data_IF_074075227119
#
_entry.id   IF_074075227119
#
_cell.length_a   1.000
_cell.length_b   1.000
_cell.length_c   1.000
_cell.angle_alpha   90.00
_cell.angle_beta   90.00
_cell.angle_gamma   90.00
#
_symmetry.space_group_name_H-M   'P 1'
#
loop_
_entity.id
_entity.type
_entity.pdbx_description
1 polymer ?
#
# COMPACT_ATOMS: atom_id res chain seq x y z
N UNK A 1 -5.10 -5.50 -5.05
CA UNK A 1 -5.02 -4.98 -5.37
C UNK A 1 -5.32 -3.75 -6.77
N UNK A 2 -5.69 -3.31 -6.92
CA UNK A 2 -6.08 -2.65 -8.45
C UNK A 2 -5.22 -2.61 -9.21
N UNK A 3 -3.66 -1.32 -8.81
CA UNK A 3 -2.99 -0.92 -9.03
C UNK A 3 -1.89 -2.03 -9.24
N UNK A 4 -1.60 -3.01 -8.38
CA UNK A 4 -0.93 -4.16 -9.67
C UNK A 4 -1.61 -4.93 -10.05
N UNK A 5 -2.80 -5.10 -10.30
CA UNK A 5 -3.44 -5.50 -11.58
C UNK A 5 -3.01 -4.93 -12.89
N UNK A 6 -3.50 -3.51 -12.97
CA UNK A 6 -3.17 -2.81 -14.01
C UNK A 6 -1.47 -3.00 -14.81
N UNK A 7 -0.32 -2.99 -13.31
CA UNK A 7 0.92 -3.34 -13.85
C UNK A 7 0.63 -4.52 -14.21
N UNK A 8 0.61 -5.61 -14.29
CA UNK A 8 0.24 -7.30 -14.90
C UNK A 8 -0.08 -7.07 -16.51
N UNK A 9 -1.03 -6.62 -15.61
CA UNK A 9 -1.81 -6.37 -17.10
C UNK A 9 -1.21 -5.45 -18.12
N UNK A 10 -0.35 -4.13 -18.19
CA UNK A 10 0.35 -3.29 -19.08
C UNK A 10 1.47 -4.24 -19.04
N UNK A 11 2.44 -4.51 -18.74
CA UNK A 11 3.89 -5.60 -18.65
C UNK A 11 3.00 -6.97 -19.64
N UNK A 12 2.50 -7.55 -19.47
CA UNK A 12 1.83 -8.08 -20.67
C UNK A 12 1.83 -8.05 -22.15
N UNK A 13 0.56 -6.46 -21.92
CA UNK A 13 0.21 -5.79 -23.27
C UNK A 13 1.66 -5.18 -23.82
N UNK A 14 2.64 -4.54 -23.31
CA UNK A 14 4.32 -4.37 -23.58
C UNK A 14 5.22 -5.52 -24.46
N UNK A 15 4.48 -6.59 -23.79
CA UNK A 15 5.70 -7.62 -23.87
C UNK A 15 7.14 -7.09 -22.63
N UNK A 16 6.96 -6.33 -21.80
CA UNK A 16 7.73 -6.17 -20.88
C UNK A 16 8.47 -7.31 -20.10
N UNK A 17 9.96 -6.91 -20.39
CA UNK A 17 10.53 -8.85 -19.19
C UNK A 17 11.27 -7.82 -18.36
N UNK A 18 11.87 -8.78 -17.33
CA UNK A 18 12.90 -8.47 -16.06
C UNK A 18 11.90 -8.43 -15.04
N UNK A 19 12.43 -7.79 -13.88
CA UNK A 19 11.88 -7.75 -12.70
C UNK A 19 11.38 -6.37 -12.60
N UNK A 20 10.30 -6.14 -11.90
CA UNK A 20 9.85 -4.68 -11.61
C UNK A 20 9.35 -4.54 -10.42
N UNK A 21 8.86 -3.34 -9.28
CA UNK A 21 8.60 -3.49 -8.10
C UNK A 21 6.95 -2.39 -8.40
N UNK A 22 6.21 -2.77 -7.81
CA UNK A 22 5.07 -2.76 -7.67
C UNK A 22 4.27 -2.40 -6.56
N UNK A 23 4.39 -1.17 -5.60
CA UNK A 23 4.21 -1.08 -4.56
C UNK A 23 3.04 0.73 -4.93
N UNK A 24 2.94 0.70 -3.59
CA UNK A 24 2.24 2.61 -3.26
C UNK A 24 3.61 3.49 -3.96
N UNK A 25 3.14 4.70 -3.54
CA UNK A 25 4.35 5.85 -3.83
C UNK A 25 4.86 6.01 -2.53
N UNK A 26 4.18 5.96 -1.64
CA UNK A 26 4.86 6.53 -0.07
C UNK A 26 4.91 5.16 0.50
N UNK A 27 6.05 5.24 1.33
CA UNK A 27 6.42 4.42 2.48
C UNK A 27 5.79 5.10 3.57
N UNK A 28 5.10 4.35 4.63
CA UNK A 28 4.68 4.82 5.69
C UNK A 28 4.94 3.87 7.14
N UNK A 29 4.88 4.29 8.15
CA UNK A 29 4.80 3.09 9.56
C UNK A 29 3.33 2.43 9.28
N UNK A 30 3.84 1.46 10.62
CA UNK A 30 2.61 0.72 10.52
C UNK A 30 1.27 1.85 11.49
N UNK A 31 1.97 3.09 12.59
CA UNK A 31 0.76 3.56 13.16
C UNK A 31 0.60 4.55 12.55
N UNK A 32 1.44 5.29 11.31
CA UNK A 32 0.77 5.99 10.26
C UNK A 32 -0.20 5.75 9.68
N UNK A 33 -0.22 4.34 9.33
CA UNK A 33 -1.10 3.46 8.44
C UNK A 33 -2.76 3.54 9.31
N UNK A 34 -2.28 2.88 10.66
CA UNK A 34 -3.64 3.24 11.29
C UNK A 34 -4.14 4.52 11.89
N UNK A 35 -2.82 5.39 11.69
CA UNK A 35 -3.89 6.62 11.74
C UNK A 35 -4.62 7.40 10.57
N UNK A 36 -4.06 7.09 9.45
CA UNK A 36 -4.73 7.47 8.10
C UNK A 36 -6.12 6.39 8.30
N UNK A 37 -5.89 5.42 8.66
CA UNK A 37 -7.44 4.36 7.94
C UNK A 37 -8.18 5.30 9.50
N UNK A 38 -7.80 5.38 10.53
CA UNK A 38 -8.92 6.32 11.67
C UNK A 38 -9.08 7.73 10.97
N UNK A 39 -7.97 8.37 10.35
CA UNK A 39 -8.84 9.40 9.79
C UNK A 39 -9.73 9.54 8.62
N UNK A 40 -9.53 8.62 7.85
CA UNK A 40 -10.39 8.50 6.68
C UNK A 40 -11.71 8.03 7.17
N UNK A 41 -11.95 6.79 7.98
CA UNK A 41 -13.59 6.66 8.65
C UNK A 41 -14.04 7.49 10.17
N UNK A 42 -12.97 8.70 10.01
CA UNK A 42 -13.89 9.32 11.53
C UNK A 42 -13.36 8.26 12.21
N UNK A 43 -13.02 7.25 12.68
CA UNK A 43 -12.88 6.84 14.09
C UNK A 43 -12.25 7.08 14.99
N UNK A 44 -12.36 6.77 16.15
CA UNK A 44 -11.45 7.64 17.18
C UNK A 44 -10.35 6.84 17.53
N UNK A 45 -8.75 7.32 17.64
CA UNK A 45 -7.67 7.52 17.35
C UNK A 45 -7.14 6.68 18.85
N UNK A 46 -8.41 7.17 19.99
CA UNK A 46 -7.47 6.93 21.25
C UNK A 46 -7.53 5.96 21.50
N UNK A 47 -8.69 4.70 20.65
CA UNK A 47 -8.34 2.86 20.95
C UNK A 47 -6.47 2.42 19.94
N UNK A 48 -6.01 3.36 19.36
CA UNK A 48 -4.61 3.16 19.02
C UNK A 48 -3.91 3.07 19.82
N UNK A 49 -3.34 2.17 20.51
CA UNK A 49 -1.92 2.16 21.20
C UNK A 49 -0.43 2.05 20.45
N UNK A 50 -0.01 2.74 20.50
CA UNK A 50 1.59 2.52 19.89
C UNK A 50 2.42 1.67 20.51
N UNK A 51 3.11 0.40 20.17
CA UNK A 51 3.93 -0.41 20.43
C UNK A 51 5.51 -0.55 19.64
N UNK A 52 6.26 -0.99 20.59
CA UNK A 52 7.75 -1.21 19.59
C UNK A 52 7.43 -2.46 19.31
N UNK A 53 8.63 -2.55 18.12
CA UNK A 53 9.07 -3.92 17.59
C UNK A 53 8.86 -4.83 18.49
N UNK A 54 9.89 -4.82 19.78
CA UNK A 54 10.70 -5.52 20.80
C UNK A 54 9.01 -5.94 21.49
N UNK A 55 8.07 -5.42 21.86
CA UNK A 55 6.99 -5.66 22.38
C UNK A 55 6.12 -6.53 21.80
N UNK A 56 6.11 -6.68 20.79
CA UNK A 56 5.17 -7.30 19.71
C UNK A 56 5.75 -8.67 19.24
N UNK A 57 6.93 -9.35 19.83
CA UNK A 57 7.52 -10.73 20.40
C UNK A 57 7.71 -11.59 19.12
N UNK A 58 7.58 -11.07 17.84
CA UNK A 58 7.66 -11.71 16.81
C UNK A 58 8.35 -12.84 16.42
N UNK A 59 7.78 -14.30 15.92
CA UNK A 59 9.03 -15.63 15.78
C UNK A 59 9.73 -14.79 14.76
N UNK A 60 9.55 -13.81 14.15
CA UNK A 60 10.52 -13.49 12.82
C UNK A 60 10.83 -11.86 13.05
N UNK A 61 12.13 -11.40 12.80
CA UNK A 61 12.50 -9.98 12.38
C UNK A 61 12.04 -9.17 11.35
N UNK A 62 11.03 -8.36 11.65
CA UNK A 62 10.57 -7.49 10.57
C UNK A 62 11.31 -6.67 9.96
N UNK A 63 12.02 -6.14 8.98
CA UNK A 63 12.57 -5.17 8.82
C UNK A 63 12.23 -3.77 8.68
N UNK A 64 12.84 -3.05 9.56
CA UNK A 64 12.50 -1.68 9.51
C UNK A 64 12.21 -0.57 8.45
N UNK A 65 12.70 -1.17 7.26
CA UNK A 65 11.86 -0.55 6.26
C UNK A 65 12.24 -1.17 4.69
N UNK A 66 10.74 -1.40 4.28
CA UNK A 66 9.82 -2.29 3.41
C UNK A 66 9.63 -1.66 1.92
N UNK A 67 9.83 -0.12 1.98
CA UNK A 67 9.38 0.61 0.38
C UNK A 67 10.43 0.14 -0.74
N UNK A 68 9.85 0.44 -1.66
CA UNK A 68 10.31 0.02 -2.70
C UNK A 68 10.77 1.26 -3.72
N UNK A 69 11.57 1.28 -4.87
CA UNK A 69 11.70 1.82 -5.72
C UNK A 69 11.51 1.66 -6.63
N UNK A 70 10.58 2.52 -7.50
CA UNK A 70 9.51 1.85 -8.71
C UNK A 70 9.79 2.63 -9.96
N UNK A 71 10.61 2.98 -9.86
CA UNK A 71 11.09 4.36 -10.83
C UNK A 71 10.87 3.20 -12.37
N UNK A 72 11.21 1.98 -12.12
CA UNK A 72 11.55 1.04 -13.71
C UNK A 72 10.22 0.94 -14.04
N UNK A 73 8.95 1.13 -13.54
CA UNK A 73 7.62 0.74 -13.43
C UNK A 73 6.62 1.68 -13.97
N UNK A 74 7.29 3.08 -13.51
CA UNK A 74 6.64 4.41 -13.49
C UNK A 74 7.66 4.47 -14.90
N UNK A 75 8.43 4.31 -15.68
CA UNK A 75 8.64 4.43 -16.95
C UNK A 75 8.20 3.12 -18.32
N UNK A 76 8.35 2.20 -17.68
CA UNK A 76 8.38 0.95 -19.33
C UNK A 76 7.00 0.67 -18.52
N UNK A 77 6.23 0.64 -17.79
CA UNK A 77 4.72 0.51 -17.78
C UNK A 77 3.62 1.62 -17.14
N UNK A 78 4.27 2.80 -17.41
CA UNK A 78 2.93 4.15 -16.96
C UNK A 78 2.55 3.91 -15.57
N UNK A 79 3.40 2.93 -14.74
CA UNK A 79 2.81 2.01 -13.97
C UNK A 79 2.89 4.01 -12.80
N UNK A 80 1.18 4.09 -12.35
CA UNK A 80 1.38 5.34 -11.40
C UNK A 80 0.18 4.98 -10.48
N UNK A 81 0.88 4.97 -9.20
CA UNK A 81 -0.29 3.91 -8.12
C UNK A 81 -1.08 5.11 -7.36
N UNK A 82 -2.09 4.74 -7.13
CA UNK A 82 -3.10 5.49 -6.15
C UNK A 82 -2.05 5.48 -4.61
N UNK A 83 -1.70 6.59 -4.33
CA UNK A 83 -1.72 7.15 -2.78
C UNK A 83 -2.37 6.85 -1.53
N UNK A 84 -1.88 6.45 -0.94
CA UNK A 84 -2.32 5.87 0.29
C UNK A 84 -4.45 6.31 0.60
N UNK A 85 -4.78 7.30 0.45
CA UNK A 85 -6.17 7.72 1.11
C UNK A 85 -6.94 7.37 -0.45
N UNK A 86 -6.14 7.54 -1.69
CA UNK A 86 -7.40 7.42 -2.61
C UNK A 86 -7.93 5.62 -2.99
N UNK A 87 -6.74 4.83 -2.29
CA UNK A 87 -6.71 3.71 -1.92
C UNK A 87 -7.75 3.09 -1.09
N UNK A 88 -7.92 3.65 -0.21
CA UNK A 88 -8.55 3.48 1.24
C UNK A 88 -10.20 3.91 0.59
N UNK A 89 -10.00 5.17 -0.30
CA UNK A 89 -11.62 5.51 -1.06
C UNK A 89 -11.95 4.04 -1.96
N UNK A 90 -11.22 3.63 -2.71
CA UNK A 90 -11.43 2.46 -3.53
C UNK A 90 -12.17 1.52 -2.81
N UNK A 91 -11.83 0.65 -1.55
CA UNK A 91 -12.09 0.23 -0.63
C UNK A 91 -13.73 0.75 0.02
N UNK A 92 -13.41 1.39 0.47
CA UNK A 92 -14.95 2.09 0.71
C UNK A 92 -15.95 1.75 -0.22
N UNK A 93 -15.79 2.59 -1.31
CA UNK A 93 -16.72 2.14 -2.75
C UNK A 93 -17.26 0.67 -2.74
N UNK A 94 -16.16 -0.62 -2.72
CA UNK A 94 -16.00 -1.23 -2.87
C UNK A 94 -17.08 -2.49 -1.49
N UNK A 95 -17.01 -1.86 -0.28
CA UNK A 95 -17.59 -1.99 1.03
C UNK A 95 -18.80 -1.82 0.91
N UNK A 96 -19.34 -0.43 0.59
CA UNK A 96 -20.31 -0.46 0.10
C UNK A 96 -21.22 -0.84 -0.51
N UNK A 97 -20.90 -1.06 -2.07
CA UNK A 97 -21.23 -2.26 -2.94
C UNK A 97 -21.74 -3.35 -2.64
N UNK A 98 -21.16 -3.91 -1.26
CA UNK A 98 -21.68 -5.53 -0.83
C UNK A 98 -22.51 -4.94 0.45
N UNK A 99 -23.20 -4.53 0.61
CA UNK A 99 -24.29 -3.91 1.22
C UNK A 99 -25.27 -3.93 0.35
#
# INVERSE_FOLDING_TARGET
SEDLAQACITAAMRGASGIYHTSGPETHSIIDLAYMIADFWKLDRSFINPVTSLQLNQPARRPPRTGFVIDKARRDLSYSPRSFPEGLAVVDAQLKQRR
#
